data_IF_152190644311
#
_entry.id   IF_152190644311
#
_cell.length_a   1.000
_cell.length_b   1.000
_cell.length_c   1.000
_cell.angle_alpha   90.00
_cell.angle_beta   90.00
_cell.angle_gamma   90.00
#
_symmetry.space_group_name_H-M   'P 1'
#
loop_
_entity.id
_entity.type
_entity.pdbx_description
1 polymer ?
#
# COMPACT_ATOMS: atom_id res chain seq x y z
N UNK A 1 9.91 2.44 10.81
CA UNK A 1 8.85 2.05 10.45
C UNK A 1 9.30 1.36 8.95
N UNK A 2 8.72 -0.11 8.96
CA UNK A 2 8.71 -0.30 7.61
C UNK A 2 7.25 -1.24 6.82
N UNK A 3 7.57 -0.62 5.27
CA UNK A 3 6.32 -0.65 4.74
C UNK A 3 6.73 -1.43 3.07
N UNK A 4 6.06 -2.80 3.10
CA UNK A 4 6.06 -3.37 1.94
C UNK A 4 4.74 -3.30 1.48
N UNK A 5 5.26 -2.71 0.03
CA UNK A 5 3.85 -2.63 -0.98
C UNK A 5 3.82 -3.84 -1.87
N UNK A 6 2.96 -4.07 -2.41
CA UNK A 6 2.58 -5.09 -3.50
C UNK A 6 1.57 -4.82 -4.54
N UNK A 7 2.47 -4.77 -5.67
CA UNK A 7 1.52 -4.56 -6.79
C UNK A 7 2.20 -5.06 -7.79
N UNK A 8 1.38 -5.12 -9.09
CA UNK A 8 1.44 -5.65 -10.39
C UNK A 8 2.59 -4.95 -11.10
N UNK A 9 2.74 -3.35 -10.67
CA UNK A 9 2.97 -2.36 -11.60
C UNK A 9 4.01 -1.61 -10.71
N UNK A 10 4.78 -1.78 -10.55
CA UNK A 10 6.21 -1.43 -9.57
C UNK A 10 6.93 -0.18 -9.98
N UNK A 11 6.28 -0.07 -11.28
CA UNK A 11 7.19 0.90 -11.87
C UNK A 11 6.32 2.47 -11.85
N UNK A 12 5.03 2.21 -11.29
CA UNK A 12 4.53 2.96 -11.40
C UNK A 12 4.60 4.43 -9.94
N UNK A 13 5.31 3.49 -9.24
CA UNK A 13 5.33 4.13 -7.29
C UNK A 13 7.01 4.42 -7.21
N UNK A 14 7.70 3.73 -7.64
CA UNK A 14 9.41 3.37 -7.35
C UNK A 14 9.92 4.59 -7.81
N UNK A 15 9.38 5.84 -8.76
CA UNK A 15 9.54 7.49 -8.91
C UNK A 15 9.51 8.03 -7.77
N UNK A 16 8.04 7.63 -7.18
CA UNK A 16 7.77 8.93 -6.11
C UNK A 16 8.56 8.16 -4.73
N UNK A 17 8.79 7.13 -4.94
CA UNK A 17 9.47 6.99 -3.22
C UNK A 17 11.01 6.74 -3.41
N UNK A 18 11.20 7.14 -4.49
CA UNK A 18 13.24 7.41 -4.18
C UNK A 18 13.31 9.04 -4.79
N UNK A 19 12.45 9.77 -4.99
CA UNK A 19 12.64 11.23 -4.60
C UNK A 19 12.30 12.22 -3.25
N UNK A 20 12.52 13.72 -3.63
CA UNK A 20 12.31 14.43 -2.51
C UNK A 20 12.32 13.81 -0.62
N UNK A 21 11.41 14.28 -0.15
CA UNK A 21 10.70 13.95 1.16
C UNK A 21 11.29 12.32 1.53
N UNK A 22 10.60 11.37 0.37
CA UNK A 22 10.50 10.22 0.62
C UNK A 22 11.68 9.71 0.43
N UNK A 23 12.53 9.85 -0.06
CA UNK A 23 14.17 9.23 -0.31
C UNK A 23 14.57 9.72 0.87
N UNK A 24 14.27 11.23 0.83
CA UNK A 24 14.93 11.53 2.45
C UNK A 24 15.08 10.90 3.92
N UNK A 25 13.48 10.74 4.27
CA UNK A 25 13.03 9.90 5.25
C UNK A 25 13.83 8.39 5.35
N UNK A 26 14.02 7.45 3.93
CA UNK A 26 14.80 6.41 3.89
C UNK A 26 15.89 6.83 4.35
N UNK A 27 16.80 7.71 3.59
CA UNK A 27 18.54 7.81 3.83
C UNK A 27 18.71 8.46 5.18
N UNK A 28 17.74 8.60 6.18
CA UNK A 28 17.19 8.63 7.31
C UNK A 28 17.14 7.98 8.23
N UNK A 29 16.86 6.80 7.86
CA UNK A 29 16.16 5.30 8.18
C UNK A 29 15.03 5.59 9.12
N UNK A 30 14.23 6.80 9.02
CA UNK A 30 12.73 6.70 9.42
C UNK A 30 11.81 6.30 8.77
N UNK A 31 12.10 5.19 7.94
CA UNK A 31 11.55 4.90 6.61
C UNK A 31 11.93 3.71 5.81
N UNK A 32 11.53 2.52 5.87
CA UNK A 32 11.92 1.26 4.83
C UNK A 32 10.72 1.05 3.89
N UNK A 33 11.04 1.11 2.88
CA UNK A 33 10.21 0.75 1.99
C UNK A 33 10.52 0.01 0.87
N UNK A 34 9.54 -1.35 0.52
CA UNK A 34 10.24 -2.42 -0.22
C UNK A 34 8.72 -2.27 -1.02
N UNK A 35 8.85 -2.12 -2.59
CA UNK A 35 8.06 -2.83 -3.25
C UNK A 35 8.24 -4.49 -4.10
N UNK A 36 7.32 -4.46 -3.87
CA UNK A 36 7.41 -6.27 -4.31
C UNK A 36 6.51 -6.52 -5.26
N UNK A 37 7.09 -6.64 -6.71
CA UNK A 37 6.21 -6.88 -7.88
C UNK A 37 5.74 -8.63 -7.68
N UNK A 38 4.42 -8.18 -7.66
CA UNK A 38 3.31 -9.80 -7.81
C UNK A 38 4.14 -10.89 -8.72
N UNK A 39 4.40 -10.38 -9.37
CA UNK A 39 4.28 -11.69 -10.85
C UNK A 39 5.25 -12.06 -10.21
N UNK A 40 6.69 -11.70 -9.10
CA UNK A 40 7.34 -12.97 -8.90
C UNK A 40 6.92 -13.55 -8.44
N UNK A 41 5.78 -13.74 -7.76
CA UNK A 41 5.27 -14.93 -6.95
C UNK A 41 3.88 -16.16 -7.03
N UNK A 42 3.74 -15.48 -8.83
CA UNK A 42 3.39 -16.66 -9.05
C UNK A 42 4.12 -17.55 -10.23
N UNK A 43 3.80 -19.12 -9.77
CA UNK A 43 3.88 -20.30 -10.69
C UNK A 43 3.82 -20.21 -12.36
N UNK A 44 2.64 -19.27 -12.55
CA UNK A 44 2.12 -19.65 -13.76
C UNK A 44 3.36 -18.76 -14.96
N UNK A 45 3.82 -19.88 -16.13
CA UNK A 45 5.01 -19.60 -17.12
C UNK A 45 5.14 -18.60 -17.97
N UNK A 46 3.61 -17.78 -17.67
CA UNK A 46 3.71 -16.38 -18.49
C UNK A 46 3.52 -15.31 -16.82
N UNK A 47 3.84 -15.72 -16.18
CA UNK A 47 3.64 -14.80 -14.82
C UNK A 47 2.31 -13.73 -14.63
N UNK A 48 1.30 -14.54 -15.05
CA UNK A 48 -0.06 -14.35 -14.67
C UNK A 48 -0.68 -14.06 -13.52
N UNK A 49 -1.22 -13.00 -12.42
CA UNK A 49 -1.66 -12.87 -11.68
C UNK A 49 -3.19 -12.87 -11.84
N UNK A 50 -3.61 -12.63 -12.35
CA UNK A 50 -5.14 -12.73 -12.63
C UNK A 50 -6.00 -13.53 -13.43
N UNK A 51 -7.28 -14.05 -13.49
CA UNK A 51 -7.62 -14.52 -14.07
C UNK A 51 -9.36 -14.40 -14.39
N UNK A 52 -10.42 -14.83 -14.82
CA UNK A 52 -11.24 -14.47 -15.16
C UNK A 52 -12.78 -14.50 -13.87
N UNK A 53 -13.29 -13.65 -13.59
CA UNK A 53 -14.74 -13.96 -12.46
C UNK A 53 -15.43 -14.72 -12.87
N UNK A 54 -15.55 -15.52 -11.48
CA UNK A 54 -16.79 -16.80 -11.64
C UNK A 54 -17.76 -15.85 -12.21
N UNK A 55 -18.65 -16.48 -12.93
CA UNK A 55 -20.13 -15.86 -13.43
C UNK A 55 -20.19 -15.16 -14.79
N UNK A 56 -18.94 -15.60 -15.28
CA UNK A 56 -18.57 -14.90 -16.93
C UNK A 56 -19.12 -13.68 -17.01
N UNK A 57 -18.77 -12.45 -15.61
CA UNK A 57 -18.56 -11.26 -16.03
C UNK A 57 -17.20 -10.63 -16.72
N UNK A 58 -17.52 -9.77 -17.45
CA UNK A 58 -16.25 -9.06 -18.37
C UNK A 58 -15.37 -8.17 -17.17
N UNK A 59 -14.36 -8.60 -17.71
CA UNK A 59 -12.75 -8.03 -16.74
C UNK A 59 -12.09 -9.54 -16.13
N UNK A 60 -11.33 -8.76 -15.97
CA UNK A 60 -10.09 -9.32 -14.63
C UNK A 60 -10.07 -9.32 -13.05
N UNK A 61 -9.35 -10.41 -12.66
CA UNK A 61 -9.17 -10.48 -11.37
C UNK A 61 -7.86 -10.97 -10.78
N UNK A 62 -7.19 -10.40 -9.73
CA UNK A 62 -6.09 -11.05 -8.94
C UNK A 62 -6.50 -12.08 -8.45
N UNK A 63 -5.04 -12.66 -8.80
CA UNK A 63 -5.57 -13.94 -7.95
C UNK A 63 -5.15 -14.12 -6.54
N UNK A 64 -5.84 -15.62 -5.64
CA UNK A 64 -5.50 -15.28 -4.61
C UNK A 64 -4.20 -16.05 -4.29
N UNK A 65 -3.68 -16.82 -5.11
CA UNK A 65 -2.14 -17.62 -4.59
C UNK A 65 -0.83 -16.91 -5.03
N UNK A 66 -0.66 -15.96 -5.72
CA UNK A 66 0.36 -14.82 -5.82
C UNK A 66 0.63 -14.46 -4.76
N UNK A 67 -0.61 -13.85 -4.14
CA UNK A 67 -1.13 -12.86 -2.95
C UNK A 67 -1.00 -13.23 -1.93
N UNK A 68 -1.12 -14.09 -1.73
CA UNK A 68 -1.14 -15.67 -0.71
C UNK A 68 0.38 -15.51 -0.30
N UNK A 69 0.97 -15.67 -1.75
CA UNK A 69 2.72 -16.51 -0.92
C UNK A 69 3.39 -14.82 -0.83
N UNK A 70 3.04 -13.88 -1.59
CA UNK A 70 3.86 -12.55 -1.56
C UNK A 70 3.88 -12.44 0.55
N UNK A 71 2.46 -12.55 0.76
CA UNK A 71 2.30 -12.22 2.24
C UNK A 71 2.58 -13.03 3.40
N UNK A 72 2.21 -14.33 3.14
CA UNK A 72 3.02 -15.43 3.60
C UNK A 72 4.89 -14.97 3.81
N UNK A 73 5.56 -15.18 2.55
CA UNK A 73 6.92 -14.88 2.33
C UNK A 73 7.69 -13.51 3.39
N UNK A 74 6.61 -12.54 3.44
CA UNK A 74 6.56 -11.41 4.30
C UNK A 74 6.44 -11.69 5.88
N UNK A 75 5.55 -12.05 5.90
CA UNK A 75 5.12 -12.77 7.52
C UNK A 75 5.86 -13.78 8.12
N UNK A 76 6.80 -14.38 7.47
CA UNK A 76 7.85 -15.16 7.73
C UNK A 76 8.97 -14.26 7.84
N UNK A 77 9.37 -13.55 7.44
CA UNK A 77 10.40 -12.48 7.94
C UNK A 77 10.19 -11.38 9.38
N UNK A 78 8.61 -11.49 9.43
CA UNK A 78 8.58 -10.40 10.81
C UNK A 78 7.00 -10.52 11.01
N UNK A 79 6.94 -10.41 11.82
CA UNK A 79 5.54 -9.62 12.44
C UNK A 79 4.87 -8.35 11.87
N UNK A 80 3.33 -8.38 11.36
CA UNK A 80 3.11 -6.99 10.52
C UNK A 80 1.85 -6.91 11.44
N UNK A 81 1.65 -5.76 11.64
CA UNK A 81 1.13 -4.87 12.31
C UNK A 81 -0.54 -4.48 11.81
N UNK A 82 -0.36 -4.33 10.58
CA UNK A 82 -1.66 -4.52 9.51
C UNK A 82 -1.39 -5.00 8.17
N UNK A 83 -2.18 -5.67 7.58
CA UNK A 83 -2.45 -5.94 6.07
C UNK A 83 -3.76 -5.43 5.76
N UNK A 84 -2.69 -3.97 4.99
CA UNK A 84 -4.08 -3.06 4.05
C UNK A 84 -4.18 -3.26 2.45
N UNK A 85 -6.01 -3.58 2.48
CA UNK A 85 -5.73 -3.17 0.40
C UNK A 85 -6.47 -2.30 0.29
N UNK A 86 -5.72 -1.34 -0.55
CA UNK A 86 -6.62 0.11 -1.10
C UNK A 86 -7.62 -0.27 -1.73
N UNK A 87 -8.69 0.22 -1.45
CA UNK A 87 -9.74 -0.44 -2.11
C UNK A 87 -10.91 0.74 -2.58
N UNK A 88 -11.64 1.08 -3.36
CA UNK A 88 -12.96 2.57 -3.32
C UNK A 88 -13.86 2.00 -2.43
N UNK A 89 -14.36 1.17 -2.02
CA UNK A 89 -14.88 0.86 -0.88
C UNK A 89 -14.67 0.43 0.59
N UNK A 90 -13.40 0.71 0.50
CA UNK A 90 -12.80 0.46 2.09
C UNK A 90 -13.44 1.89 3.10
N UNK A 91 -12.73 1.91 4.12
CA UNK A 91 -12.79 2.70 5.21
C UNK A 91 -12.29 4.00 4.53
N UNK A 92 -12.39 5.17 4.68
CA UNK A 92 -12.57 6.20 4.08
C UNK A 92 -11.18 6.64 4.67
N UNK A 93 -9.91 7.00 4.49
CA UNK A 93 -8.76 7.47 5.20
C UNK A 93 -8.49 8.98 5.65
N UNK A 94 -9.08 9.17 6.87
CA UNK A 94 -8.83 10.50 7.19
C UNK A 94 -7.23 10.54 8.28
N UNK A 95 -7.35 11.69 8.71
CA UNK A 95 -6.01 11.91 9.65
C UNK A 95 -6.01 10.97 11.19
N UNK A 96 -7.38 10.74 11.27
CA UNK A 96 -7.43 9.62 12.66
C UNK A 96 -6.51 8.58 12.58
N UNK A 97 -7.02 7.89 11.09
CA UNK A 97 -6.50 6.51 10.57
C UNK A 97 -4.99 7.11 10.26
N UNK A 98 -4.59 8.02 9.86
CA UNK A 98 -2.79 8.10 9.77
C UNK A 98 -2.46 8.13 10.82
N UNK A 99 -2.69 8.91 11.92
CA UNK A 99 -2.01 9.15 13.00
C UNK A 99 -2.23 7.73 13.53
N UNK A 100 -3.17 7.02 13.65
CA UNK A 100 -3.30 5.59 14.05
C UNK A 100 -1.94 4.71 13.55
N UNK A 101 -2.16 4.81 11.97
CA UNK A 101 -1.25 3.73 11.49
C UNK A 101 0.36 3.96 11.39
N UNK A 102 0.55 5.45 11.72
CA UNK A 102 1.86 6.12 12.14
C UNK A 102 2.37 5.36 13.65
N UNK A 103 1.90 4.68 13.70
CA UNK A 103 2.88 4.38 15.45
C UNK A 103 2.99 2.53 14.81
N UNK A 104 2.41 2.30 13.86
CA UNK A 104 2.66 0.60 13.40
C UNK A 104 4.08 0.58 13.15
N UNK A 105 4.60 -0.45 13.38
CA UNK A 105 6.33 -0.85 13.06
C UNK A 105 6.15 -1.79 11.39
N UNK A 106 5.22 -2.04 11.46
CA UNK A 106 5.49 -2.93 10.16
C UNK A 106 3.98 -2.80 9.43
N UNK A 107 3.96 -2.40 7.99
CA UNK A 107 2.76 -2.82 7.30
C UNK A 107 2.96 -3.61 6.12
N UNK A 108 1.72 -4.38 5.52
CA UNK A 108 2.00 -4.77 4.30
C UNK A 108 0.64 -3.58 3.36
N UNK A 109 0.81 -3.26 2.08
CA UNK A 109 -0.30 -2.62 1.49
C UNK A 109 -0.35 -3.29 0.22
N UNK A 110 -1.24 -3.96 0.14
CA UNK A 110 -1.22 -4.26 -1.28
C UNK A 110 -2.70 -3.46 -2.20
N UNK A 111 -1.74 -3.18 -3.08
CA UNK A 111 -2.90 -2.33 -4.18
C UNK A 111 -3.51 -3.26 -5.30
N UNK A 112 -4.65 -2.87 -5.09
CA UNK A 112 -6.00 -3.53 -6.42
C UNK A 112 -5.33 -2.91 -7.53
N UNK A 113 -6.04 -3.86 -8.23
CA UNK A 113 -5.68 -4.25 -10.13
C UNK A 113 -6.77 -4.22 -10.61
N UNK A 114 -7.02 -4.14 -11.74
CA UNK A 114 -8.18 -4.91 -12.83
C UNK A 114 -9.31 -4.63 -12.10
N UNK A 115 -10.29 -5.76 -12.38
CA UNK A 115 -11.95 -5.54 -11.73
C UNK A 115 -12.06 -5.92 -10.14
N UNK A 116 -10.51 -5.65 -9.75
CA UNK A 116 -10.54 -6.26 -8.18
C UNK A 116 -9.21 -7.57 -7.53
N UNK A 117 -9.77 -7.78 -6.88
CA UNK A 117 -9.14 -9.12 -6.19
C UNK A 117 -10.32 -10.31 -5.59
N UNK A 118 -9.73 -11.50 -6.38
CA UNK A 118 -10.37 -12.76 -5.31
C UNK A 118 -11.20 -12.09 -3.64
N UNK A 119 -12.37 -12.59 -3.42
CA UNK A 119 -12.35 -12.37 -2.50
C UNK A 119 -12.65 -12.63 -1.05
N UNK A 120 -12.00 -13.48 -1.53
CA UNK A 120 -11.24 -14.37 0.04
C UNK A 120 -9.52 -14.00 0.45
N UNK A 121 -9.41 -13.35 -0.64
CA UNK A 121 -8.02 -12.58 -0.04
C UNK A 121 -8.73 -11.36 1.02
N UNK A 122 -9.86 -11.06 0.76
CA UNK A 122 -10.35 -9.79 1.63
C UNK A 122 -10.81 -10.01 3.02
N UNK A 123 -11.18 -11.78 3.09
CA UNK A 123 -11.74 -12.70 4.31
C UNK A 123 -10.52 -12.58 4.86
N UNK A 124 -9.47 -13.29 4.43
CA UNK A 124 -8.26 -13.99 5.12
C UNK A 124 -7.25 -13.68 5.20
N UNK A 125 -6.38 -12.73 4.31
CA UNK A 125 -5.46 -11.82 4.01
C UNK A 125 -5.48 -10.53 4.70
N UNK A 126 -6.27 -9.69 4.53
CA UNK A 126 -6.33 -8.42 4.83
C UNK A 126 -7.16 -8.19 6.25
N UNK A 127 -6.57 -7.10 6.95
CA UNK A 127 -6.50 -7.10 8.09
C UNK A 127 -7.48 -5.13 7.96
N UNK A 128 -7.07 -4.59 7.06
CA UNK A 128 -8.14 -3.15 6.74
C UNK A 128 -7.71 -3.33 5.44
N UNK A 129 -9.30 -2.28 4.78
CA UNK A 129 -9.23 -2.04 4.11
C UNK A 129 -9.49 -0.28 3.45
N UNK A 130 -9.03 0.23 3.11
CA UNK A 130 -8.48 1.81 3.00
C UNK A 130 -9.19 2.28 1.66
N UNK A 131 -10.00 3.47 1.48
CA UNK A 131 -10.20 4.43 0.64
C UNK A 131 -9.95 5.78 0.58
N UNK A 132 -9.01 6.29 -0.36
CA UNK A 132 -8.72 7.65 -0.80
C UNK A 132 -9.41 8.63 -0.59
N UNK A 133 -11.05 7.88 -0.95
CA UNK A 133 -11.71 9.16 -1.54
C UNK A 133 -13.07 8.36 -2.26
N UNK A 134 -14.24 8.96 -2.80
CA UNK A 134 -15.38 8.53 -3.36
C UNK A 134 -15.43 8.48 -4.57
N UNK A 135 -14.49 7.69 -5.55
CA UNK A 135 -14.24 7.96 -6.43
C UNK A 135 -13.09 5.95 -7.17
N UNK A 136 -13.05 5.97 -8.31
CA UNK A 136 -12.39 5.05 -9.04
C UNK A 136 -11.11 5.15 -9.87
N UNK A 137 -9.96 4.99 -9.36
CA UNK A 137 -8.41 4.95 -10.11
C UNK A 137 -8.11 3.79 -10.70
N UNK A 138 -7.52 3.10 -11.76
CA UNK A 138 -7.12 2.14 -12.63
C UNK A 138 -6.13 1.23 -11.90
N UNK A 139 -5.55 1.75 -10.54
CA UNK A 139 -4.89 0.59 -9.61
C UNK A 139 -4.82 1.28 -8.39
N UNK A 140 -4.99 0.52 -7.13
CA UNK A 140 -4.16 1.09 -5.41
C UNK A 140 -2.97 1.44 -5.31
N UNK A 141 -1.99 1.74 -6.70
CA UNK A 141 -0.48 2.47 -6.79
C UNK A 141 -0.87 3.93 -5.80
N UNK A 142 -1.70 4.44 -6.49
CA UNK A 142 -1.81 6.64 -6.26
C UNK A 142 -1.97 6.12 -4.85
N UNK A 143 -3.19 5.53 -4.49
CA UNK A 143 -3.63 5.39 -3.19
C UNK A 143 -2.71 4.84 -2.26
N UNK A 144 -2.08 3.55 -2.47
CA UNK A 144 -0.97 3.23 -1.30
C UNK A 144 0.15 4.89 -1.08
N UNK A 145 0.30 5.60 -2.22
CA UNK A 145 1.55 6.49 -2.37
C UNK A 145 0.87 7.62 -1.24
N UNK A 146 -0.45 7.60 -1.48
CA UNK A 146 -0.99 8.64 -0.78
C UNK A 146 -1.33 8.73 0.89
N UNK A 147 -1.76 7.47 1.17
CA UNK A 147 -1.47 6.98 2.98
C UNK A 147 -0.23 6.67 2.84
N UNK A 148 0.83 6.21 2.38
CA UNK A 148 2.10 6.32 2.98
C UNK A 148 2.73 7.85 2.98
N UNK A 149 2.50 8.65 2.93
CA UNK A 149 2.85 9.90 2.80
C UNK A 149 2.54 10.59 3.58
N UNK A 150 1.01 10.17 4.45
CA UNK A 150 0.32 10.74 5.79
C UNK A 150 0.52 10.30 6.48
N UNK A 151 1.14 8.64 6.67
CA UNK A 151 1.14 7.59 8.07
C UNK A 151 2.40 8.51 8.31
N UNK A 152 3.31 8.72 7.50
CA UNK A 152 4.87 9.20 7.88
C UNK A 152 5.08 10.40 8.14
N UNK A 153 4.04 11.53 7.34
CA UNK A 153 4.38 13.12 8.13
C UNK A 153 3.31 13.02 9.70
N UNK A 154 3.08 12.25 9.74
CA UNK A 154 2.09 12.09 11.76
C UNK A 154 3.11 11.69 12.41
N UNK A 155 4.54 10.49 12.03
CA UNK A 155 5.17 10.05 13.82
C UNK A 155 5.80 11.03 14.19
N UNK A 156 5.42 11.15 15.26
CA UNK A 156 6.22 12.24 16.21
C UNK A 156 7.40 12.22 16.25
N UNK A 157 8.26 11.31 15.63
CA UNK A 157 10.07 11.66 15.52
C UNK A 157 9.91 12.08 14.28
N UNK A 158 9.28 12.33 13.02
CA UNK A 158 9.49 12.43 11.50
C UNK A 158 8.98 13.70 11.84
N UNK A 159 7.84 14.30 12.16
CA UNK A 159 7.26 15.18 12.41
C UNK A 159 7.98 16.71 13.24
N UNK A 160 8.84 16.44 14.10
CA UNK A 160 9.18 16.67 14.74
C UNK A 160 10.87 17.64 14.03
N UNK A 161 10.95 16.81 13.20
CA UNK A 161 12.14 16.42 12.59
C UNK A 161 12.02 17.72 11.10
N UNK A 162 10.54 16.92 10.57
CA UNK A 162 10.11 17.66 9.37
C UNK A 162 9.68 19.26 9.31
N UNK A 163 9.66 19.29 10.57
CA UNK A 163 9.45 21.55 11.16
C UNK A 163 10.81 21.77 10.79
N UNK A 164 11.88 20.79 11.26
CA UNK A 164 13.11 22.16 10.60
C UNK A 164 13.39 22.53 8.91
N UNK A 165 12.10 21.97 8.51
CA UNK A 165 12.40 22.12 6.94
C UNK A 165 11.92 23.37 6.76
N UNK A 166 12.10 24.67 6.15
CA UNK A 166 11.18 25.40 6.11
C UNK A 166 9.55 25.64 5.10
N UNK A 167 9.58 24.91 4.42
CA UNK A 167 8.62 24.62 3.21
C UNK A 167 7.37 23.75 3.63
N UNK A 168 7.49 23.16 4.84
CA UNK A 168 5.85 22.66 4.80
C UNK A 168 4.85 23.39 5.73
N UNK A 169 4.37 24.77 5.18
CA UNK A 169 3.44 25.06 5.92
C UNK A 169 2.36 25.20 4.70
N UNK A 170 1.93 24.31 4.10
CA UNK A 170 0.75 24.02 4.15
C UNK A 170 -0.30 23.66 5.00
N UNK A 171 -0.63 24.88 5.34
CA UNK A 171 -2.24 24.42 6.31
C UNK A 171 -3.18 24.52 5.27
N UNK A 172 -3.71 23.27 5.23
CA UNK A 172 -5.24 23.52 4.65
C UNK A 172 -5.57 23.68 5.72
N UNK A 173 -6.23 25.11 5.39
CA UNK A 173 -7.49 26.11 6.45
C UNK A 173 -8.78 25.14 6.09
N UNK A 174 -9.81 24.90 6.97
CA UNK A 174 -11.40 24.39 6.43
C UNK A 174 -11.90 25.31 5.75
#
# INVERSE_FOLDING_TARGET
MRIDIITVLPEMIEGFFNCSIMKRAQDKGLAEIHIHNLRDYTEDKYRRVDDYPFGGFAGMVMKIEPIERCINALKAERDYDEVIFTTPDGEQFDQKMANSLSLSGNLIILCGHFKGIDYRIREHLITKEISIGDYVLTGGELAAAADFQQIRTQSPSTFQRLLEFPFLNLRFVP
#
